data_IF_000801453564
#
_entry.id   IF_000801453564
#
_cell.length_a   1.000
_cell.length_b   1.000
_cell.length_c   1.000
_cell.angle_alpha   90.00
_cell.angle_beta   90.00
_cell.angle_gamma   90.00
#
_symmetry.space_group_name_H-M   'P 1'
#
loop_
_entity.id
_entity.type
_entity.pdbx_description
1 polymer ?
#
# COMPACT_ATOMS: atom_id res chain seq x y z
N UNK A 1 31.60 -20.44 -20.98
CA UNK A 1 32.65 -20.73 -19.53
C UNK A 1 31.47 -21.56 -18.27
N UNK A 2 31.59 -22.99 -17.49
CA UNK A 2 30.97 -23.87 -17.02
C UNK A 2 31.63 -22.90 -15.67
N UNK A 3 30.89 -21.87 -15.11
CA UNK A 3 31.36 -21.25 -13.93
C UNK A 3 30.03 -21.91 -13.05
N UNK A 4 30.49 -22.38 -12.12
CA UNK A 4 29.90 -22.47 -10.84
C UNK A 4 30.32 -21.21 -10.23
N UNK A 5 29.59 -20.00 -10.57
CA UNK A 5 29.85 -18.62 -9.73
C UNK A 5 30.19 -18.72 -8.18
N UNK A 6 31.16 -19.47 -7.64
CA UNK A 6 31.72 -19.09 -6.43
C UNK A 6 31.85 -17.28 -6.30
N UNK A 7 31.17 -16.87 -5.49
CA UNK A 7 30.72 -15.83 -4.73
C UNK A 7 32.21 -15.16 -4.47
N UNK A 8 33.06 -13.76 -5.45
CA UNK A 8 33.77 -13.31 -4.80
C UNK A 8 33.86 -12.68 -3.65
N UNK A 9 34.73 -13.22 -2.43
CA UNK A 9 34.83 -12.74 -1.27
C UNK A 9 34.56 -10.98 -1.32
N UNK A 10 32.86 -10.69 -0.82
CA UNK A 10 32.61 -9.19 -0.58
C UNK A 10 31.88 -9.12 -1.64
N UNK A 11 31.14 -10.09 -2.85
CA UNK A 11 30.57 -10.03 -3.91
C UNK A 11 28.95 -9.50 -2.99
N UNK A 12 28.07 -8.99 -2.58
CA UNK A 12 26.90 -8.65 -1.98
C UNK A 12 26.15 -9.60 -3.34
N UNK A 13 26.14 -10.90 -3.44
CA UNK A 13 24.52 -11.04 -4.37
C UNK A 13 23.40 -10.51 -3.76
N UNK A 14 22.21 -9.90 -4.86
CA UNK A 14 21.27 -9.53 -4.47
C UNK A 14 20.53 -10.61 -3.92
N UNK A 15 19.57 -10.23 -2.49
CA UNK A 15 18.74 -10.88 -1.96
C UNK A 15 17.02 -11.02 -3.31
N UNK A 16 16.53 -12.41 -2.87
CA UNK A 16 15.13 -12.08 -3.79
C UNK A 16 14.23 -10.91 -3.17
N UNK A 17 14.47 -9.98 -2.33
CA UNK A 17 14.35 -8.71 -1.56
C UNK A 17 14.44 -7.89 -3.26
N UNK A 18 15.98 -7.44 -2.60
CA UNK A 18 16.46 -6.74 -3.68
C UNK A 18 16.07 -6.78 -5.48
N UNK A 19 16.23 -8.41 -6.01
CA UNK A 19 15.48 -8.42 -7.35
C UNK A 19 13.77 -7.96 -7.25
N UNK A 20 13.07 -8.21 -6.79
CA UNK A 20 11.52 -7.76 -6.37
C UNK A 20 11.47 -6.40 -6.11
N UNK A 21 12.31 -5.54 -5.42
CA UNK A 21 12.34 -4.01 -5.49
C UNK A 21 12.47 -4.24 -6.78
N UNK A 22 13.81 -4.39 -7.59
CA UNK A 22 14.09 -3.78 -9.10
C UNK A 22 13.29 -4.43 -10.25
N UNK A 23 12.61 -5.24 -9.89
CA UNK A 23 11.62 -5.80 -10.61
C UNK A 23 10.19 -4.91 -10.59
N UNK A 24 9.65 -4.19 -9.66
CA UNK A 24 8.48 -4.03 -9.27
C UNK A 24 8.58 -2.31 -9.95
N UNK A 25 10.04 -2.33 -9.60
CA UNK A 25 10.36 -0.71 -10.01
C UNK A 25 10.64 -0.53 -10.93
N UNK A 26 10.75 -1.07 -11.97
CA UNK A 26 11.00 -0.85 -13.58
C UNK A 26 9.63 -1.47 -14.44
N UNK A 27 9.23 -2.59 -14.05
CA UNK A 27 7.62 -3.18 -14.69
C UNK A 27 6.33 -2.36 -13.79
N UNK A 28 5.71 -1.88 -14.86
CA UNK A 28 4.75 -0.76 -14.14
C UNK A 28 3.40 -2.06 -14.30
N UNK A 29 3.48 -2.99 -14.87
CA UNK A 29 2.41 -4.17 -15.22
C UNK A 29 2.51 -5.69 -14.00
N UNK A 30 1.46 -5.15 -13.30
CA UNK A 30 1.02 -6.28 -11.85
C UNK A 30 0.89 -7.79 -12.33
N UNK A 31 0.44 -7.43 -13.83
CA UNK A 31 0.08 -9.31 -14.69
C UNK A 31 1.15 -9.64 -15.14
N UNK A 32 2.08 -8.62 -15.62
CA UNK A 32 3.20 -9.22 -16.18
C UNK A 32 4.13 -9.43 -14.70
N UNK A 33 4.61 -9.02 -13.76
CA UNK A 33 5.50 -9.46 -12.83
C UNK A 33 5.17 -10.82 -11.89
N UNK A 34 3.65 -11.09 -11.84
CA UNK A 34 3.05 -11.93 -11.50
C UNK A 34 3.42 -13.56 -12.38
N UNK A 35 3.49 -13.17 -13.50
CA UNK A 35 3.61 -14.32 -14.40
C UNK A 35 5.11 -14.43 -14.43
N UNK A 36 5.40 -13.50 -14.54
CA UNK A 36 7.18 -13.38 -14.68
C UNK A 36 7.80 -14.38 -12.99
N UNK A 37 7.08 -14.34 -11.92
CA UNK A 37 7.25 -15.05 -10.81
C UNK A 37 6.86 -16.06 -10.44
N UNK A 38 5.72 -16.58 -11.47
CA UNK A 38 5.31 -17.86 -11.59
C UNK A 38 6.40 -19.01 -12.12
N UNK A 39 7.13 -18.55 -12.97
CA UNK A 39 8.26 -19.10 -13.92
C UNK A 39 8.83 -20.42 -12.86
N UNK A 40 8.93 -19.56 -11.53
CA UNK A 40 10.03 -21.04 -10.60
C UNK A 40 9.58 -20.62 -9.05
N UNK A 41 8.45 -19.61 -8.97
CA UNK A 41 8.88 -18.95 -7.66
C UNK A 41 10.04 -18.05 -7.10
N UNK A 42 10.28 -17.49 -7.80
CA UNK A 42 11.67 -16.72 -7.47
C UNK A 42 11.64 -15.29 -8.01
N UNK A 43 11.88 -14.58 -7.52
CA UNK A 43 12.38 -12.97 -7.60
C UNK A 43 13.26 -13.19 -8.94
N UNK A 44 14.29 -13.39 -8.29
CA UNK A 44 15.80 -13.55 -9.19
C UNK A 44 15.40 -14.57 -10.91
N UNK A 45 14.70 -14.94 -11.14
CA UNK A 45 14.30 -15.51 -12.03
C UNK A 45 13.35 -14.87 -13.03
N UNK A 46 12.39 -14.19 -12.21
CA UNK A 46 11.69 -13.14 -12.77
C UNK A 46 12.24 -11.98 -13.43
N UNK A 47 13.44 -11.51 -12.45
CA UNK A 47 14.14 -10.90 -13.02
C UNK A 47 14.83 -10.66 -13.98
N UNK A 48 15.82 -11.80 -13.73
CA UNK A 48 16.41 -12.39 -15.02
C UNK A 48 14.90 -12.19 -16.68
N UNK A 49 14.44 -12.71 -15.93
CA UNK A 49 13.25 -13.01 -17.40
C UNK A 49 12.61 -11.54 -18.04
N UNK A 50 12.56 -10.61 -17.51
CA UNK A 50 12.19 -9.10 -17.43
C UNK A 50 13.60 -8.66 -17.89
N UNK A 51 14.69 -8.34 -17.59
CA UNK A 51 15.96 -8.35 -18.44
C UNK A 51 16.08 -8.68 -19.80
N UNK A 52 15.90 -9.86 -20.02
CA UNK A 52 16.04 -10.78 -21.04
C UNK A 52 15.41 -10.24 -22.22
N UNK A 53 13.67 -9.84 -21.84
CA UNK A 53 13.25 -8.85 -22.79
C UNK A 53 13.31 -7.47 -22.75
N UNK A 54 13.87 -7.07 -22.13
CA UNK A 54 13.96 -5.33 -21.85
C UNK A 54 14.83 -5.40 -22.72
N UNK A 55 15.93 -6.15 -23.15
CA UNK A 55 16.97 -5.84 -23.94
C UNK A 55 16.59 -6.14 -25.24
N UNK A 56 16.12 -7.51 -25.11
CA UNK A 56 14.92 -7.65 -26.47
C UNK A 56 14.45 -6.33 -27.13
N UNK A 57 13.68 -5.69 -26.65
CA UNK A 57 13.36 -4.15 -26.89
C UNK A 57 13.79 -3.35 -27.40
N UNK A 58 15.45 -3.17 -26.67
CA UNK A 58 16.11 -1.89 -26.77
C UNK A 58 17.07 -2.43 -27.58
N UNK A 59 17.69 -2.99 -27.84
CA UNK A 59 18.82 -3.77 -28.80
C UNK A 59 17.99 -4.24 -29.84
N UNK A 60 18.76 -3.45 -30.75
CA UNK A 60 18.39 -4.21 -32.80
C UNK A 60 19.47 -4.66 -32.85
N UNK A 61 20.08 -5.96 -32.99
CA UNK A 61 21.07 -6.30 -33.48
C UNK A 61 21.81 -5.84 -34.45
N UNK A 62 20.68 -5.57 -35.77
CA UNK A 62 20.86 -5.30 -37.10
C UNK A 62 21.63 -3.79 -36.88
N UNK A 63 21.67 -3.12 -36.44
CA UNK A 63 22.15 -1.86 -36.10
C UNK A 63 23.71 -1.92 -35.69
N UNK A 64 24.56 -2.93 -35.20
CA UNK A 64 25.64 -2.82 -34.96
C UNK A 64 26.39 -3.86 -35.79
N UNK A 65 25.86 -4.17 -36.95
CA UNK A 65 26.66 -4.74 -38.08
C UNK A 65 27.13 -3.98 -39.29
N UNK A 66 28.21 -4.56 -39.72
CA UNK A 66 28.87 -3.93 -41.10
C UNK A 66 27.86 -3.77 -42.07
N UNK A 67 27.81 -5.10 -42.61
CA UNK A 67 26.37 -5.54 -43.00
C UNK A 67 25.13 -6.08 -42.42
N UNK A 68 24.10 -4.90 -43.11
CA UNK A 68 22.54 -5.71 -41.86
C UNK A 68 22.30 -6.54 -42.90
N UNK A 69 21.90 -7.73 -42.40
CA UNK A 69 20.94 -8.83 -43.09
C UNK A 69 19.66 -9.46 -42.76
N UNK A 70 19.21 -7.64 -41.82
CA UNK A 70 17.52 -8.09 -41.82
C UNK A 70 16.72 -8.99 -40.88
N UNK A 71 18.06 -9.78 -40.26
CA UNK A 71 17.51 -10.46 -38.96
C UNK A 71 17.53 -10.29 -37.62
N UNK A 72 16.44 -10.13 -37.05
CA UNK A 72 15.79 -10.15 -36.07
C UNK A 72 16.70 -11.14 -35.44
N UNK A 73 17.31 -11.24 -33.94
CA UNK A 73 17.59 -12.26 -33.09
C UNK A 73 17.50 -11.26 -32.02
N UNK A 74 16.76 -12.64 -30.72
CA UNK A 74 16.54 -11.96 -29.19
C UNK A 74 17.57 -12.22 -28.49
N UNK A 75 17.98 -11.51 -27.46
CA UNK A 75 18.47 -11.61 -26.58
C UNK A 75 18.95 -13.25 -26.03
N UNK A 76 17.81 -13.48 -25.95
CA UNK A 76 17.85 -15.12 -25.23
C UNK A 76 18.31 -16.01 -26.60
N UNK A 77 18.23 -15.46 -27.67
CA UNK A 77 18.71 -16.48 -28.60
C UNK A 77 20.40 -16.22 -28.80
N UNK A 78 20.88 -15.11 -28.64
CA UNK A 78 21.61 -14.63 -28.74
C UNK A 78 22.76 -15.34 -27.38
N UNK A 79 22.37 -15.20 -26.42
CA UNK A 79 22.72 -16.01 -24.92
C UNK A 79 22.89 -17.49 -25.50
N UNK A 80 21.91 -18.08 -25.53
CA UNK A 80 21.75 -19.58 -26.18
C UNK A 80 22.82 -19.98 -26.88
N UNK A 81 22.67 -19.29 -28.06
CA UNK A 81 24.19 -19.30 -29.30
C UNK A 81 25.39 -19.30 -28.75
N UNK A 82 25.65 -18.34 -27.70
CA UNK A 82 27.19 -18.03 -27.36
C UNK A 82 27.31 -19.01 -26.25
N UNK A 83 26.00 -19.62 -25.26
CA UNK A 83 26.57 -20.53 -24.17
C UNK A 83 25.30 -21.88 -24.46
N UNK A 84 25.52 -22.70 -25.40
CA UNK A 84 24.08 -23.32 -25.92
C UNK A 84 23.79 -24.76 -24.52
N UNK A 85 24.61 -24.63 -23.03
CA UNK A 85 24.19 -25.40 -22.39
C UNK A 85 23.35 -24.47 -21.11
N UNK A 86 23.41 -23.37 -21.35
CA UNK A 86 22.55 -22.36 -20.25
C UNK A 86 20.76 -22.42 -20.71
N UNK A 87 20.28 -22.87 -19.95
CA UNK A 87 18.78 -23.31 -19.86
C UNK A 87 18.15 -22.07 -19.42
N UNK A 88 17.44 -20.91 -20.23
CA UNK A 88 17.32 -19.98 -20.05
C UNK A 88 15.40 -19.79 -19.68
N UNK A 89 15.12 -20.05 -18.61
CA UNK A 89 13.46 -20.38 -18.69
C UNK A 89 12.07 -18.57 -17.98
N UNK A 90 12.51 -18.29 -19.34
CA UNK A 90 12.20 -16.72 -19.03
C UNK A 90 10.66 -16.40 -20.12
N UNK A 91 10.17 -17.28 -20.50
CA UNK A 91 9.05 -17.40 -20.92
C UNK A 91 7.80 -17.12 -20.22
N UNK A 92 6.90 -15.44 -20.58
CA UNK A 92 5.86 -15.73 -19.48
C UNK A 92 4.44 -16.78 -19.84
N UNK A 93 4.15 -17.35 -18.62
CA UNK A 93 3.12 -18.23 -18.75
C UNK A 93 2.03 -17.79 -19.27
N UNK A 94 1.15 -18.98 -19.35
CA UNK A 94 -0.19 -17.75 -20.16
C UNK A 94 -1.24 -17.42 -19.50
N UNK A 95 -2.19 -16.81 -19.71
CA UNK A 95 -2.82 -16.14 -18.94
C UNK A 95 -3.92 -16.78 -18.62
N UNK A 96 -4.34 -17.31 -17.84
CA UNK A 96 -5.49 -18.29 -16.57
C UNK A 96 -6.59 -17.45 -16.56
N UNK A 97 -7.80 -17.65 -17.52
CA UNK A 97 -9.25 -16.84 -16.93
C UNK A 97 -10.24 -18.01 -16.03
N UNK A 98 -10.12 -17.68 -15.45
CA UNK A 98 -11.05 -17.56 -13.97
C UNK A 98 -12.31 -17.03 -14.33
N UNK A 99 -13.30 -17.81 -14.79
CA UNK A 99 -15.13 -17.16 -15.13
C UNK A 99 -15.84 -17.64 -13.38
N UNK A 100 -16.04 -16.94 -12.80
CA UNK A 100 -16.99 -16.88 -11.50
C UNK A 100 -18.46 -17.39 -11.79
N UNK A 101 -19.15 -18.48 -10.98
CA UNK A 101 -20.18 -18.31 -10.52
C UNK A 101 -20.13 -18.70 -9.16
N UNK A 102 -21.07 -18.50 -8.25
CA UNK A 102 -21.17 -18.70 -6.82
C UNK A 102 -21.81 -20.23 -6.48
N UNK A 103 -21.64 -20.49 -4.78
CA UNK A 103 -21.83 -21.20 -4.03
C UNK A 103 -21.68 -22.14 -2.98
N UNK A 104 -20.69 -21.27 -1.71
CA UNK A 104 -21.17 -22.14 -0.42
C UNK A 104 -20.17 -22.85 0.21
N UNK A 105 -19.25 -22.37 1.03
CA UNK A 105 -18.89 -23.15 2.52
C UNK A 105 -18.07 -23.92 2.97
N UNK A 106 -16.89 -24.20 3.75
CA UNK A 106 -16.05 -23.00 4.25
C UNK A 106 -14.37 -23.84 4.51
N UNK A 107 -14.15 -23.10 4.88
CA UNK A 107 -12.03 -23.58 5.41
C UNK A 107 -11.30 -23.91 4.16
N UNK A 108 -10.32 -23.90 4.38
CA UNK A 108 -8.95 -22.37 4.75
C UNK A 108 -8.20 -21.83 3.36
N UNK A 109 -8.96 -20.97 3.48
CA UNK A 109 -8.12 -20.07 2.30
C UNK A 109 -6.59 -19.26 2.03
N UNK A 110 -5.91 -19.71 1.60
CA UNK A 110 -4.50 -19.52 1.55
C UNK A 110 -4.18 -18.23 0.35
N UNK A 111 -4.44 -17.07 1.48
CA UNK A 111 -3.79 -16.05 0.48
C UNK A 111 -3.13 -15.67 -0.55
N UNK A 112 -3.94 -14.54 -1.47
CA UNK A 112 -3.38 -14.02 -2.68
C UNK A 112 -2.80 -12.95 -2.65
N UNK A 113 -1.45 -12.58 -2.18
CA UNK A 113 -1.03 -11.16 -1.88
C UNK A 113 -1.34 -10.08 -2.90
N UNK A 114 -2.65 -9.46 -2.21
CA UNK A 114 -3.19 -7.58 -2.27
C UNK A 114 -2.50 -7.29 -2.15
N UNK A 115 -2.33 -5.95 -2.53
CA UNK A 115 -1.81 -4.50 -2.31
C UNK A 115 -2.08 -4.61 -0.10
N UNK A 116 -1.16 -4.68 0.24
CA UNK A 116 -1.11 -4.31 1.75
C UNK A 116 -1.28 -2.91 2.54
N UNK A 117 -1.44 -2.12 1.44
CA UNK A 117 -1.71 -0.38 1.87
C UNK A 117 -2.31 0.12 0.92
N UNK A 118 -3.27 0.86 1.53
CA UNK A 118 -4.25 1.73 1.10
C UNK A 118 -4.30 2.89 1.54
N UNK A 119 -4.94 4.24 0.68
CA UNK A 119 -5.02 5.24 1.24
C UNK A 119 -6.37 5.10 2.08
N UNK A 120 -6.41 6.20 3.25
CA UNK A 120 -7.47 6.35 4.13
C UNK A 120 -8.95 6.74 2.93
N UNK A 121 -8.51 7.84 1.72
CA UNK A 121 -9.20 8.25 1.29
C UNK A 121 -8.63 7.83 -0.53
N UNK A 122 -9.68 7.91 -1.22
CA UNK A 122 -9.32 8.05 -2.95
C UNK A 122 -8.35 8.93 -3.08
N UNK A 123 -8.54 10.14 -2.56
CA UNK A 123 -7.97 11.61 -2.69
C UNK A 123 -7.23 12.02 -1.39
N UNK A 124 -6.34 12.05 -1.21
CA UNK A 124 -5.21 12.58 0.26
C UNK A 124 -4.85 13.93 0.35
N UNK A 125 -5.60 15.02 0.54
CA UNK A 125 -4.85 16.24 0.39
C UNK A 125 -5.29 16.79 1.49
N UNK A 126 -4.33 17.85 2.59
CA UNK A 126 -4.46 18.07 3.45
C UNK A 126 -5.45 19.14 3.65
N UNK A 127 -6.56 19.39 4.76
CA UNK A 127 -7.24 20.37 4.71
C UNK A 127 -6.39 21.32 4.90
N UNK A 128 -7.02 22.65 3.86
CA UNK A 128 -6.87 24.11 3.75
C UNK A 128 -7.70 25.20 4.52
N UNK A 129 -9.22 24.69 4.66
CA UNK A 129 -9.83 26.01 4.47
C UNK A 129 -10.19 25.74 6.17
N UNK A 130 -11.00 26.97 6.28
CA UNK A 130 -11.64 27.06 7.65
C UNK A 130 -10.67 26.99 9.39
N UNK A 131 -9.50 27.13 8.44
CA UNK A 131 -8.15 27.23 9.64
C UNK A 131 -7.56 28.40 9.79
N UNK A 132 -6.63 28.58 10.57
CA UNK A 132 -6.08 29.60 10.97
C UNK A 132 -4.54 29.70 9.90
N UNK A 133 -3.95 28.15 9.98
CA UNK A 133 -3.02 27.76 9.28
C UNK A 133 -3.24 26.69 8.38
N UNK A 134 -2.59 26.23 7.15
CA UNK A 134 -2.62 24.79 6.67
C UNK A 134 -1.89 24.02 7.69
N UNK A 135 -0.81 24.25 8.26
CA UNK A 135 -0.13 23.72 9.59
C UNK A 135 -0.97 23.00 10.74
N UNK A 136 -2.13 23.70 11.19
CA UNK A 136 -3.18 23.47 11.82
C UNK A 136 -3.79 21.85 11.91
N UNK A 137 -3.85 21.86 10.68
CA UNK A 137 -4.57 20.30 9.81
C UNK A 137 -3.27 19.03 10.50
N UNK A 138 -2.29 19.21 10.25
CA UNK A 138 -1.35 18.32 10.63
C UNK A 138 -1.27 17.72 12.22
N UNK A 139 -0.36 16.84 11.97
CA UNK A 139 0.19 16.78 13.49
C UNK A 139 1.02 17.59 14.25
N UNK A 140 0.72 17.75 15.98
CA UNK A 140 1.14 18.53 17.10
C UNK A 140 1.11 20.08 16.13
N UNK A 141 0.30 20.75 15.32
CA UNK A 141 0.12 21.60 14.70
C UNK A 141 -0.87 22.13 15.80
N UNK A 142 -0.36 23.66 16.18
CA UNK A 142 -1.39 24.28 17.36
C UNK A 142 -2.64 24.64 16.58
N UNK A 143 -3.70 24.54 17.75
CA UNK A 143 -4.91 24.77 17.39
C UNK A 143 -5.89 25.62 18.93
N UNK A 144 -6.77 26.28 18.93
CA UNK A 144 -7.55 27.24 19.66
C UNK A 144 -8.68 26.56 19.80
N UNK A 145 -8.74 26.20 21.12
CA UNK A 145 -10.64 25.92 21.21
C UNK A 145 -11.47 27.29 21.81
N UNK A 146 -12.87 27.04 21.71
CA UNK A 146 -13.71 28.42 21.85
C UNK A 146 -13.66 29.07 23.23
N UNK A 147 -13.22 28.44 24.19
CA UNK A 147 -12.27 28.94 25.10
C UNK A 147 -11.29 29.42 25.42
N UNK A 148 -10.38 29.63 24.27
CA UNK A 148 -8.81 30.30 23.67
C UNK A 148 -7.96 29.49 24.10
N UNK A 149 -8.08 28.06 25.06
CA UNK A 149 -7.07 27.18 25.22
C UNK A 149 -6.09 26.93 24.04
N UNK A 150 -5.00 26.66 24.02
CA UNK A 150 -4.41 26.31 23.00
C UNK A 150 -4.03 24.90 22.97
N UNK A 151 -3.84 23.92 22.29
CA UNK A 151 -3.78 22.13 22.08
C UNK A 151 -3.05 21.99 20.67
N UNK A 152 -2.45 21.17 21.08
CA UNK A 152 -1.94 20.59 19.32
C UNK A 152 -2.62 19.17 19.20
N UNK A 153 -2.75 19.86 17.73
CA UNK A 153 -3.53 18.10 17.21
C UNK A 153 -2.89 17.14 16.62
N UNK A 154 -3.51 15.94 17.48
CA UNK A 154 -3.42 14.55 17.34
C UNK A 154 -3.11 14.10 16.15
N UNK A 155 -3.75 14.60 15.10
CA UNK A 155 -4.19 14.14 13.91
C UNK A 155 -3.41 14.51 12.33
N UNK A 156 -4.05 14.11 11.16
CA UNK A 156 -4.04 14.63 10.08
C UNK A 156 -5.68 15.05 9.85
N UNK A 157 -6.28 16.37 9.26
CA UNK A 157 -7.42 16.90 8.53
C UNK A 157 -6.95 16.75 7.13
N UNK A 158 -7.98 15.92 6.50
CA UNK A 158 -7.68 15.20 4.96
C UNK A 158 -8.49 15.74 4.67
N UNK A 159 -8.99 16.55 3.99
CA UNK A 159 -9.69 17.16 3.19
C UNK A 159 -10.69 16.29 1.98
N UNK A 160 -11.69 16.31 2.65
CA UNK A 160 -12.98 15.63 1.99
C UNK A 160 -14.57 16.12 2.37
N UNK A 161 -15.56 16.20 1.19
CA UNK A 161 -16.43 16.16 1.85
C UNK A 161 -17.30 15.44 2.18
N UNK A 162 -18.43 16.04 3.24
CA UNK A 162 -19.29 14.80 3.72
C UNK A 162 -20.39 13.64 3.07
N UNK A 163 -19.85 12.14 3.26
CA UNK A 163 -20.16 11.05 2.62
C UNK A 163 -19.38 10.82 1.40
N UNK A 164 -17.78 10.92 1.74
CA UNK A 164 -16.98 10.56 1.01
C UNK A 164 -16.80 9.32 1.48
N UNK A 165 -16.17 7.89 1.08
CA UNK A 165 -16.20 6.97 1.36
C UNK A 165 -14.74 6.47 1.68
N UNK A 166 -14.20 6.01 3.05
CA UNK A 166 -13.75 6.00 4.03
C UNK A 166 -12.65 4.52 3.92
N UNK A 167 -11.77 4.22 3.52
CA UNK A 167 -11.27 2.82 3.49
C UNK A 167 -9.85 2.11 4.53
N UNK A 168 -10.35 0.84 4.84
CA UNK A 168 -9.28 0.38 5.86
C UNK A 168 -6.99 0.29 5.24
N UNK A 169 -6.63 0.74 6.10
CA UNK A 169 -5.35 1.55 5.23
C UNK A 169 -4.17 0.03 5.16
N UNK A 170 -4.82 -0.94 6.01
CA UNK A 170 -4.23 -2.19 5.77
C UNK A 170 -4.85 -3.29 5.91
N UNK A 171 -4.83 -4.75 6.18
CA UNK A 171 -5.48 -5.62 6.50
C UNK A 171 -5.04 -5.30 8.58
N UNK A 172 -6.44 -5.61 9.06
CA UNK A 172 -6.59 -5.43 10.62
C UNK A 172 -7.41 -6.40 10.90
N UNK A 173 -7.65 -5.47 12.09
CA UNK A 173 -9.47 -5.82 12.87
C UNK A 173 -9.88 -4.64 13.40
N UNK A 174 -10.92 -4.55 13.69
CA UNK A 174 -11.97 -3.06 14.25
C UNK A 174 -11.32 -3.39 15.63
N UNK A 175 -10.62 -2.00 16.07
CA UNK A 175 -10.43 -2.38 17.47
C UNK A 175 -11.83 -1.52 18.32
N UNK A 176 -12.16 -0.47 17.89
CA UNK A 176 -13.87 -0.01 18.03
C UNK A 176 -14.38 0.87 17.27
N UNK A 177 -15.50 0.71 17.59
CA UNK A 177 -16.43 1.61 16.81
C UNK A 177 -17.27 2.45 17.64
N UNK A 178 -17.66 4.10 17.66
CA UNK A 178 -18.51 4.67 18.02
C UNK A 178 -19.27 5.35 17.71
N UNK A 179 -20.85 4.65 17.69
CA UNK A 179 -21.93 5.08 17.29
C UNK A 179 -23.21 4.62 17.88
N UNK A 180 -24.02 5.61 18.35
CA UNK A 180 -24.08 7.05 18.24
C UNK A 180 -22.68 7.96 18.76
N UNK A 181 -22.72 9.07 17.83
CA UNK A 181 -21.60 10.04 18.47
C UNK A 181 -21.81 10.64 20.11
N UNK A 182 -20.39 10.53 20.60
CA UNK A 182 -20.85 11.03 21.93
C UNK A 182 -19.58 11.72 22.35
N UNK A 183 -18.91 12.49 21.90
CA UNK A 183 -17.30 13.08 21.83
C UNK A 183 -17.20 14.41 20.87
N UNK A 184 -16.20 15.30 21.14
CA UNK A 184 -15.63 15.92 20.23
C UNK A 184 -14.93 15.13 18.88
N UNK A 185 -15.02 14.19 18.98
CA UNK A 185 -14.43 13.51 18.13
C UNK A 185 -15.51 13.01 16.92
N UNK A 186 -16.90 13.45 17.05
CA UNK A 186 -17.94 12.66 16.83
C UNK A 186 -18.11 11.10 16.92
N UNK A 187 -18.60 10.51 15.38
CA UNK A 187 -18.72 8.98 15.14
C UNK A 187 -17.29 8.74 14.34
N UNK A 188 -17.05 7.38 15.27
CA UNK A 188 -15.92 7.00 15.08
C UNK A 188 -15.26 5.80 15.02
N UNK A 189 -14.22 5.28 14.38
CA UNK A 189 -14.14 3.71 13.64
C UNK A 189 -12.61 3.75 14.13
N UNK A 190 -11.77 2.52 14.90
CA UNK A 190 -10.57 2.70 14.92
C UNK A 190 -10.41 0.99 14.22
N UNK A 191 -9.00 0.32 13.50
CA UNK A 191 -8.64 -0.64 13.55
C UNK A 191 -7.41 -0.72 13.96
N UNK A 192 -6.93 -1.53 14.23
CA UNK A 192 -5.77 -2.52 14.85
C UNK A 192 -5.15 -3.12 13.38
N UNK A 193 -3.51 -2.87 13.40
CA UNK A 193 -2.96 -3.79 12.57
C UNK A 193 -1.52 -4.24 12.98
N UNK A 194 -1.56 -5.13 13.06
CA UNK A 194 0.13 -5.61 12.60
C UNK A 194 1.01 -5.41 11.91
N UNK A 195 2.22 -4.77 12.78
CA UNK A 195 3.54 -4.03 11.87
C UNK A 195 3.91 -5.37 10.86
N UNK A 196 4.05 -6.23 10.71
CA UNK A 196 4.22 -7.29 10.17
C UNK A 196 3.34 -7.55 9.33
N UNK A 197 1.81 -7.32 8.70
CA UNK A 197 1.09 -7.51 7.99
C UNK A 197 1.31 -6.10 7.16
N UNK A 198 1.74 -4.88 7.58
CA UNK A 198 2.60 -3.38 6.99
C UNK A 198 3.63 -3.71 5.62
N UNK A 199 3.49 -3.19 4.41
CA UNK A 199 4.31 -2.76 3.55
C UNK A 199 5.61 -2.40 4.36
N UNK A 200 6.75 -3.23 3.82
CA UNK A 200 7.78 -2.81 4.70
C UNK A 200 8.44 -1.31 4.74
N UNK A 201 8.53 -0.66 3.95
CA UNK A 201 8.32 0.99 4.09
C UNK A 201 7.10 1.19 5.25
N UNK A 202 6.62 0.60 5.27
CA UNK A 202 5.61 1.59 6.20
C UNK A 202 6.14 0.90 8.32
N UNK A 203 5.87 -0.06 8.16
CA UNK A 203 6.66 -1.21 9.37
C UNK A 203 7.86 -0.61 9.56
N UNK A 204 8.74 0.01 8.63
CA UNK A 204 10.14 0.65 9.44
C UNK A 204 9.77 1.89 10.14
N UNK A 205 8.58 2.60 9.77
CA UNK A 205 8.10 3.79 10.63
C UNK A 205 7.50 3.34 11.58
N UNK A 206 7.11 2.71 12.05
CA UNK A 206 6.21 1.89 13.10
C UNK A 206 7.36 2.28 14.45
N UNK A 207 7.68 2.67 15.08
CA UNK A 207 8.77 3.38 16.20
C UNK A 207 8.35 4.24 16.90
N UNK A 208 8.40 3.93 18.20
CA UNK A 208 8.26 4.98 19.50
C UNK A 208 8.89 4.64 20.69
N UNK A 209 9.89 6.47 20.88
CA UNK A 209 10.81 6.56 21.80
C UNK A 209 12.03 5.27 21.72
N UNK A 210 12.32 5.33 19.94
CA UNK A 210 13.63 4.14 19.54
C UNK A 210 13.29 2.83 19.84
N UNK A 211 12.00 2.70 20.51
CA UNK A 211 11.23 1.27 20.48
C UNK A 211 10.71 0.52 19.43
N UNK A 212 10.62 -0.56 19.23
CA UNK A 212 10.20 -1.20 18.07
C UNK A 212 8.33 -1.27 18.68
N UNK A 213 7.20 -1.28 17.78
CA UNK A 213 6.01 -1.49 18.51
C UNK A 213 5.72 -2.69 17.72
N UNK A 214 4.60 -3.84 17.89
CA UNK A 214 4.22 -5.28 17.10
C UNK A 214 2.90 -4.45 16.53
N UNK A 215 2.21 -3.30 16.93
CA UNK A 215 0.96 -3.21 16.77
C UNK A 215 0.60 -1.88 16.66
N UNK A 216 -0.07 -1.32 15.43
CA UNK A 216 -0.49 0.47 15.58
C UNK A 216 -1.45 -0.01 15.08
N UNK A 217 -2.71 1.66 15.24
CA UNK A 217 -3.89 1.67 15.21
C UNK A 217 -3.95 3.04 14.33
N UNK A 218 -5.49 2.89 13.43
CA UNK A 218 -5.66 3.75 12.70
C UNK A 218 -6.73 4.37 12.61
N UNK A 219 -6.90 5.50 13.16
CA UNK A 219 -8.39 6.28 14.11
C UNK A 219 -9.24 6.91 12.63
N UNK A 220 -10.21 7.32 12.50
CA UNK A 220 -11.42 8.23 12.26
C UNK A 220 -12.13 8.48 12.34
N UNK A 221 -12.67 9.96 12.24
CA UNK A 221 -13.48 10.36 13.16
C UNK A 221 -14.19 11.63 12.23
N UNK A 222 -15.16 11.94 13.00
CA UNK A 222 -16.16 13.04 12.38
C UNK A 222 -17.15 12.56 11.24
N UNK A 223 -17.21 10.80 11.26
CA UNK A 223 -18.01 10.85 10.26
C UNK A 223 -19.48 10.59 10.03
N UNK A 224 -20.06 10.10 9.07
CA UNK A 224 -21.43 10.47 8.75
C UNK A 224 -22.14 8.87 9.06
N UNK A 225 -21.02 8.03 8.85
CA UNK A 225 -21.93 6.20 8.68
C UNK A 225 -20.57 5.85 8.64
N UNK A 226 -21.29 4.61 10.04
CA UNK A 226 -19.69 3.24 9.26
C UNK A 226 -21.19 2.44 8.70
N UNK A 227 -19.80 1.72 7.61
CA UNK A 227 -20.09 0.50 6.87
C UNK A 227 -21.25 -0.54 7.81
N UNK A 228 -22.19 -0.69 6.66
CA UNK A 228 -23.30 -1.90 7.64
C UNK A 228 -22.56 -3.06 7.97
N UNK A 229 -22.64 -3.57 9.60
CA UNK A 229 -22.63 -5.12 9.66
C UNK A 229 -20.95 -5.09 10.04
N UNK A 230 -20.44 -4.16 10.76
CA UNK A 230 -19.02 -4.17 11.11
C UNK A 230 -19.21 -3.59 12.74
N UNK A 231 -18.28 -4.46 13.20
CA UNK A 231 -18.18 -5.14 14.88
C UNK A 231 -17.22 -5.00 15.45
N UNK A 232 -17.08 -4.45 16.86
CA UNK A 232 -15.38 -4.72 17.28
C UNK A 232 -14.88 -6.34 17.26
N UNK A 233 -13.76 -5.97 16.57
CA UNK A 233 -12.74 -7.09 16.55
C UNK A 233 -12.97 -8.10 14.95
N UNK A 234 -14.07 -7.87 14.03
CA UNK A 234 -14.38 -8.01 13.14
C UNK A 234 -12.51 -7.89 12.17
N UNK A 235 -12.33 -8.45 11.09
CA UNK A 235 -10.49 -8.66 10.43
C UNK A 235 -11.77 -7.66 9.36
N UNK A 236 -10.82 -6.80 8.67
CA UNK A 236 -11.07 -5.84 7.50
C UNK A 236 -9.88 -6.17 6.86
N UNK A 237 -9.94 -5.67 5.40
CA UNK A 237 -8.85 -6.28 4.42
C UNK A 237 -8.17 -4.80 3.90
N UNK A 238 -6.97 -4.28 3.28
CA UNK A 238 -6.42 -3.18 2.95
C UNK A 238 -7.35 -2.92 1.96
N UNK A 239 -7.93 -1.62 1.42
CA UNK A 239 -9.28 -0.88 1.08
C UNK A 239 -10.95 -1.44 0.91
N UNK A 240 -10.98 -2.03 2.25
CA UNK A 240 -12.38 -2.28 2.60
C UNK A 240 -12.68 -0.90 2.65
N UNK A 241 -13.77 -0.86 2.67
CA UNK A 241 -14.73 0.36 2.83
C UNK A 241 -15.54 0.10 4.45
N UNK A 242 -15.09 1.49 4.92
CA UNK A 242 -14.75 1.24 7.00
C UNK A 242 -16.39 1.58 6.99
N UNK A 243 -16.85 2.79 5.62
CA UNK A 243 -18.01 4.27 6.13
C UNK A 243 -17.70 5.19 5.44
N UNK A 244 -18.07 6.43 5.78
CA UNK A 244 -18.13 7.85 5.10
C UNK A 244 -17.71 9.03 5.89
N UNK A 245 -17.01 9.64 5.30
CA UNK A 245 -16.96 11.20 6.06
C UNK A 245 -17.80 11.92 6.60
N UNK A 246 -18.04 12.50 7.35
CA UNK A 246 -18.79 13.77 7.45
C UNK A 246 -18.63 14.75 8.72
N UNK A 247 -19.40 15.20 9.76
CA UNK A 247 -19.38 16.25 9.80
C UNK A 247 -19.89 16.53 11.52
N UNK A 248 -19.85 15.45 11.98
CA UNK A 248 -20.11 14.45 13.66
C UNK A 248 -19.13 15.30 14.58
N UNK A 249 -19.82 15.32 15.75
CA UNK A 249 -18.59 16.27 17.31
C UNK A 249 -18.24 17.69 16.93
N UNK A 250 -17.07 17.64 16.97
CA UNK A 250 -17.35 19.61 17.33
C UNK A 250 -16.20 19.49 15.88
N UNK A 251 -16.47 18.83 14.56
CA UNK A 251 -16.63 19.29 13.20
C UNK A 251 -17.91 19.55 12.98
N UNK A 252 -19.23 19.47 13.60
CA UNK A 252 -20.54 20.20 13.02
C UNK A 252 -20.51 21.97 12.82
N UNK A 253 -21.05 21.19 11.63
CA UNK A 253 -21.62 23.11 10.59
C UNK A 253 -20.37 23.10 9.22
N UNK A 254 -19.16 22.28 9.12
CA UNK A 254 -18.35 22.07 8.22
C UNK A 254 -18.83 21.02 7.22
N UNK A 255 -20.17 21.62 6.63
CA UNK A 255 -20.88 20.67 5.41
C UNK A 255 -20.27 20.47 3.68
N UNK A 256 -19.19 21.15 3.60
CA UNK A 256 -18.64 21.49 2.65
C UNK A 256 -17.33 21.65 2.60
N UNK A 257 -16.52 21.90 1.82
CA UNK A 257 -14.64 21.83 1.54
C UNK A 257 -14.47 23.05 1.62
N UNK A 258 -15.38 23.98 1.43
CA UNK A 258 -14.84 26.03 1.92
C UNK A 258 -15.39 25.93 2.78
N UNK A 259 -16.27 25.01 4.20
CA UNK A 259 -16.40 24.97 5.30
C UNK A 259 -15.70 24.65 6.24
N UNK A 260 -14.63 23.95 5.56
CA UNK A 260 -13.58 22.99 6.15
C UNK A 260 -14.05 21.20 6.82
N UNK A 261 -14.94 21.13 5.55
CA UNK A 261 -14.84 19.66 5.36
C UNK A 261 -13.81 18.87 5.78
N UNK A 262 -13.69 17.66 6.01
CA UNK A 262 -12.48 16.63 6.42
C UNK A 262 -12.96 15.16 6.90
N UNK A 263 -12.19 14.30 6.44
CA UNK A 263 -11.81 13.08 7.84
C UNK A 263 -10.60 13.58 8.47
N UNK A 264 -10.53 13.40 9.85
CA UNK A 264 -9.73 13.27 10.70
C UNK A 264 -9.09 12.23 10.96
N UNK A 265 -7.77 11.76 11.13
CA UNK A 265 -6.94 10.70 10.50
C UNK A 265 -5.69 10.51 11.87
N UNK A 266 -5.61 9.64 12.92
CA UNK A 266 -4.81 9.58 13.27
C UNK A 266 -3.82 7.64 12.99
N UNK A 267 -2.77 8.27 13.46
CA UNK A 267 -1.85 6.96 13.46
C UNK A 267 -1.34 7.03 15.29
N UNK A 268 -1.85 6.16 15.65
CA UNK A 268 -1.25 5.91 17.16
C UNK A 268 -0.58 4.68 17.87
N UNK A 269 -0.18 4.48 19.02
CA UNK A 269 0.84 3.64 19.53
C UNK A 269 -0.07 2.62 20.54
N UNK A 270 -1.26 3.36 20.94
CA UNK A 270 -2.21 2.42 21.77
C UNK A 270 -3.95 3.09 21.18
N UNK A 271 -5.16 1.95 21.54
CA UNK A 271 -6.21 2.17 21.00
C UNK A 271 -6.85 3.53 21.16
N UNK A 272 -6.35 4.31 22.69
CA UNK A 272 -6.95 5.31 23.20
C UNK A 272 -6.01 6.18 23.69
N UNK A 273 -5.30 7.74 23.17
CA UNK A 273 -3.99 7.53 23.95
C UNK A 273 -4.75 8.82 24.93
N UNK A 274 -5.96 8.80 25.36
CA UNK A 274 -5.77 9.78 26.51
C UNK A 274 -5.87 11.63 26.00
N UNK A 275 -6.67 12.43 26.67
CA UNK A 275 -6.15 13.82 26.09
C UNK A 275 -4.76 13.63 26.87
N UNK A 276 -4.28 14.79 25.88
CA UNK A 276 -2.97 15.47 26.23
C UNK A 276 -3.11 16.88 26.71
#
# INVERSE_FOLDING_TARGET
MNGKETPGKGEKIPTNIAFYNRLIGNLKDNEMIIRYYSIDSTWRTAFVAWMVNYFDSIIVPDHYRIEPKMKNYSTKDIIQKLNSTYILNTDLPPVTIMNSQPRNTPSPSVNVEGNTWSNPLSVCRIRTHALPRVRSATFKGWRTRSNGRRYQHQGLDIEAAPNTPIFSVADGRIAFIIDPPRSDDGRQLCIIVQVDDLPLEKALLCRCNDSEISEVYFFYAHLSAIHSGLERGDHVRCGELLGETGCTGNANGMTSIALGAHLHFEVRVKERPGPV
#
